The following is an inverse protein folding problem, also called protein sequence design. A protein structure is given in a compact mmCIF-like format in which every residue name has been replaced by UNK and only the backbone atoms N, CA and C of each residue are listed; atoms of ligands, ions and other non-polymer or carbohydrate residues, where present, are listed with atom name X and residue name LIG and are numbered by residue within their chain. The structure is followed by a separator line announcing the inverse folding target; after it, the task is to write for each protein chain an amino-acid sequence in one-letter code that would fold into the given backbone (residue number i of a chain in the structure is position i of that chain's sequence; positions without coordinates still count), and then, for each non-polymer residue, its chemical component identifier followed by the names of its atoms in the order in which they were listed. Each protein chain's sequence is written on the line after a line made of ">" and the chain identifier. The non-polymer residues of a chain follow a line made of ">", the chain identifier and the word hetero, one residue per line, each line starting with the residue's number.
data_IF_302936523982
#
_entry.id   IF_302936523982
#
_cell.length_a   1.000
_cell.length_b   1.000
_cell.length_c   1.000
_cell.angle_alpha   90.00
_cell.angle_beta   90.00
_cell.angle_gamma   90.00
#
_symmetry.space_group_name_H-M   'P 1'
#
loop_
_entity.id
_entity.type
_entity.pdbx_description
1 polymer ?
#
# COMPACT_ATOMS: atom_id res chain seq x y z
N UNK A 1 -1.99 -26.39 -47.79
CA UNK A 1 -3.05 -26.31 -46.65
C UNK A 1 -3.96 -24.83 -47.25
N UNK A 2 -4.74 -25.12 -47.57
CA UNK A 2 -5.75 -23.37 -48.11
C UNK A 2 -5.20 -22.40 -47.46
N UNK A 3 -5.40 -21.29 -48.08
CA UNK A 3 -5.09 -19.66 -48.04
C UNK A 3 -6.08 -19.38 -47.20
N UNK A 4 -7.12 -20.01 -47.16
CA UNK A 4 -8.32 -19.44 -46.29
C UNK A 4 -8.22 -19.75 -44.76
N UNK A 5 -7.92 -21.08 -44.53
CA UNK A 5 -8.23 -21.43 -43.33
C UNK A 5 -7.04 -20.36 -42.53
N UNK A 6 -5.66 -20.00 -42.98
CA UNK A 6 -4.99 -19.92 -42.47
C UNK A 6 -5.24 -18.19 -42.25
N UNK A 7 -5.98 -16.81 -42.90
CA UNK A 7 -6.60 -16.04 -42.63
C UNK A 7 -7.67 -16.15 -41.13
N UNK A 8 -8.31 -17.28 -41.54
CA UNK A 8 -9.25 -17.28 -40.83
C UNK A 8 -8.57 -17.33 -39.65
N UNK A 9 -7.59 -18.36 -39.49
CA UNK A 9 -6.86 -18.44 -37.84
C UNK A 9 -5.96 -17.05 -37.50
N UNK A 10 -5.56 -16.46 -38.46
CA UNK A 10 -5.05 -14.89 -38.34
C UNK A 10 -6.28 -14.17 -37.43
N UNK A 11 -6.92 -13.82 -37.96
CA UNK A 11 -8.78 -12.74 -37.98
C UNK A 11 -8.30 -13.48 -36.38
N UNK A 12 -9.03 -14.38 -36.11
CA UNK A 12 -9.33 -14.88 -34.82
C UNK A 12 -8.48 -14.46 -33.37
N UNK A 13 -6.88 -15.05 -33.88
CA UNK A 13 -6.46 -14.56 -32.96
C UNK A 13 -6.03 -12.87 -32.62
N UNK A 14 -6.46 -12.25 -33.72
CA UNK A 14 -6.10 -10.93 -33.80
C UNK A 14 -7.19 -10.34 -32.81
N UNK A 15 -8.31 -11.00 -33.18
CA UNK A 15 -9.59 -10.42 -32.69
C UNK A 15 -9.58 -10.73 -30.92
N UNK A 16 -8.72 -12.01 -30.84
CA UNK A 16 -8.97 -12.57 -29.42
C UNK A 16 -7.61 -11.26 -28.45
N UNK A 17 -6.51 -10.89 -29.01
CA UNK A 17 -5.65 -10.37 -28.87
C UNK A 17 -6.40 -8.94 -28.41
N UNK A 18 -7.07 -8.10 -29.63
CA UNK A 18 -7.66 -6.71 -29.00
C UNK A 18 -8.46 -7.18 -27.93
N UNK A 19 -9.54 -8.09 -28.04
CA UNK A 19 -10.36 -8.38 -26.89
C UNK A 19 -9.77 -8.18 -25.17
N UNK A 20 -8.50 -8.82 -25.64
CA UNK A 20 -8.01 -8.84 -24.17
C UNK A 20 -7.11 -7.29 -23.93
N UNK A 21 -6.98 -6.86 -25.11
CA UNK A 21 -5.90 -5.34 -24.78
C UNK A 21 -7.39 -4.75 -23.72
N UNK A 22 -8.02 -4.53 -24.74
CA UNK A 22 -9.58 -3.51 -24.37
C UNK A 22 -10.21 -4.02 -22.70
N UNK A 23 -9.87 -4.94 -22.63
CA UNK A 23 -10.65 -5.39 -21.34
C UNK A 23 -9.55 -5.42 -20.34
N UNK A 24 -7.65 -5.20 -20.80
CA UNK A 24 -6.80 -5.01 -19.39
C UNK A 24 -6.98 -3.38 -19.72
N UNK A 25 -7.27 -2.55 -20.47
CA UNK A 25 -7.59 -1.19 -20.75
C UNK A 25 -8.49 -0.53 -19.73
N UNK A 26 -9.92 -1.28 -19.84
CA UNK A 26 -10.60 -0.90 -18.65
C UNK A 26 -10.92 -1.40 -17.67
N UNK A 27 -9.99 -2.42 -16.96
CA UNK A 27 -9.64 -3.01 -15.89
C UNK A 27 -8.35 -1.49 -14.78
N UNK A 28 -7.70 -0.85 -16.14
CA UNK A 28 -6.84 0.02 -15.45
C UNK A 28 -7.73 1.50 -15.67
N UNK A 29 -8.61 1.85 -16.30
CA UNK A 29 -9.48 3.18 -16.56
C UNK A 29 -10.25 2.81 -15.33
N UNK A 30 -10.99 1.86 -14.93
CA UNK A 30 -11.75 1.74 -14.07
C UNK A 30 -11.46 0.86 -12.86
N UNK A 31 -10.12 1.03 -12.37
CA UNK A 31 -8.66 0.71 -11.31
C UNK A 31 -9.56 1.85 -10.02
N UNK A 32 -10.90 1.64 -9.14
CA UNK A 32 -10.83 1.88 -7.84
C UNK A 32 -9.85 2.17 -7.14
N UNK A 33 -9.31 3.21 -6.61
CA UNK A 33 -8.33 3.60 -5.72
C UNK A 33 -8.83 3.19 -4.09
N UNK A 34 -8.42 2.41 -3.70
CA UNK A 34 -8.68 1.99 -2.08
C UNK A 34 -7.32 1.63 -1.13
N UNK A 35 -7.74 2.15 -0.38
CA UNK A 35 -7.09 1.46 1.30
C UNK A 35 -7.55 0.46 1.74
N UNK A 36 -6.75 -1.06 1.47
CA UNK A 36 -7.23 -2.07 2.16
C UNK A 36 -6.72 -2.33 3.13
N UNK A 37 -5.70 -1.75 3.64
CA UNK A 37 -4.92 -2.01 5.03
C UNK A 37 -4.30 -1.31 5.25
N UNK A 38 -3.74 -0.67 6.64
CA UNK A 38 -3.16 -0.27 7.50
C UNK A 38 -2.58 -1.01 8.79
N UNK A 39 -1.39 -1.07 8.64
CA UNK A 39 -0.79 -1.64 9.97
C UNK A 39 0.38 -1.74 10.66
N UNK A 40 0.52 -2.02 11.71
CA UNK A 40 2.18 -1.81 12.65
C UNK A 40 2.78 -3.11 12.74
N UNK A 41 4.01 -2.77 12.45
CA UNK A 41 5.12 -3.69 12.58
C UNK A 41 5.91 -3.81 13.25
N UNK A 42 7.24 -3.50 14.24
CA UNK A 42 8.21 -3.72 14.52
C UNK A 42 9.97 -4.04 14.34
N UNK A 43 10.75 -3.58 14.76
CA UNK A 43 12.36 -3.96 14.20
C UNK A 43 12.61 -3.91 13.01
N UNK A 44 13.86 -4.55 12.34
CA UNK A 44 14.38 -4.60 11.31
C UNK A 44 13.25 -5.84 10.09
N UNK A 45 12.97 -6.85 11.16
CA UNK A 45 12.70 -7.74 10.54
C UNK A 45 10.98 -7.80 10.36
N UNK A 46 10.60 -6.80 10.40
CA UNK A 46 9.27 -6.42 10.38
C UNK A 46 8.05 -7.06 10.51
N UNK A 47 8.21 -7.67 12.20
CA UNK A 47 7.18 -8.23 12.97
C UNK A 47 5.76 -7.73 13.18
N UNK A 48 4.82 -8.20 12.69
CA UNK A 48 3.57 -7.63 12.36
C UNK A 48 3.09 -7.43 13.90
N UNK A 49 2.65 -6.73 14.17
CA UNK A 49 2.05 -6.10 15.90
C UNK A 49 0.66 -6.91 15.61
N UNK A 50 0.37 -7.98 16.84
CA UNK A 50 -0.48 -8.61 17.19
C UNK A 50 -1.76 -7.55 17.84
N UNK A 51 -1.00 -6.71 19.22
CA UNK A 51 -1.45 -5.90 19.63
C UNK A 51 -0.67 -4.70 20.56
N UNK A 52 -0.78 -4.56 21.55
CA UNK A 52 -0.19 -3.15 22.24
C UNK A 52 1.49 -3.52 22.16
N UNK A 53 2.37 -2.56 21.51
CA UNK A 53 3.83 -2.10 21.29
C UNK A 53 4.00 -1.56 22.96
N UNK A 54 4.89 -2.22 23.39
CA UNK A 54 6.07 -1.44 24.10
C UNK A 54 7.51 -1.02 23.95
N UNK A 55 7.73 -1.71 22.83
CA UNK A 55 8.52 -0.39 21.81
C UNK A 55 7.89 0.52 20.44
N UNK A 56 7.97 1.60 20.84
CA UNK A 56 7.39 2.53 20.20
C UNK A 56 8.88 2.93 18.94
N UNK A 57 9.97 3.09 19.40
CA UNK A 57 10.94 3.62 18.57
C UNK A 57 11.76 2.57 17.61
N UNK A 58 10.98 1.63 16.88
CA UNK A 58 11.30 1.24 16.02
C UNK A 58 10.10 0.32 15.24
N UNK A 59 8.91 1.72 15.37
CA UNK A 59 7.58 1.15 14.94
C UNK A 59 7.93 1.46 13.70
N UNK A 60 7.18 0.43 12.54
CA UNK A 60 6.50 0.52 11.15
C UNK A 60 5.47 0.94 10.42
N UNK A 61 4.68 1.53 10.08
CA UNK A 61 3.61 1.84 9.18
C UNK A 61 3.51 0.96 8.07
N UNK A 62 3.14 -0.01 7.50
CA UNK A 62 2.49 -0.94 6.10
C UNK A 62 1.23 -0.36 5.85
N UNK A 63 0.96 0.46 4.55
CA UNK A 63 0.09 1.01 4.08
C UNK A 63 -0.48 -0.47 2.51
N UNK A 64 -1.24 -0.70 2.71
CA UNK A 64 -1.66 -2.09 1.71
C UNK A 64 -2.96 -0.82 0.58
N UNK A 65 -2.78 -0.82 -0.50
CA UNK A 65 -3.71 -0.54 -1.67
C UNK A 65 -4.08 -1.16 -2.61
N UNK A 66 -5.01 -0.92 -2.97
CA UNK A 66 -5.65 -1.49 -4.48
C UNK A 66 -5.75 -0.27 -5.58
N UNK A 67 -5.87 0.16 -6.55
CA UNK A 67 -5.85 0.85 -7.96
C UNK A 67 -4.96 2.19 -7.84
N UNK A 68 -4.06 2.04 -7.29
CA UNK A 68 -2.80 2.99 -6.86
C UNK A 68 -1.83 2.23 -8.57
N UNK A 69 -1.06 3.70 -8.60
CA UNK A 69 0.02 3.28 -9.76
C UNK A 69 1.37 3.47 -8.64
N UNK A 70 2.70 2.89 -9.13
CA UNK A 70 4.23 2.62 -8.16
C UNK A 70 4.60 3.77 -8.45
N UNK A 71 4.91 4.49 -7.15
CA UNK A 71 5.22 6.34 -7.31
C UNK A 71 3.91 6.94 -6.87
N UNK A 72 3.26 6.80 -6.93
CA UNK A 72 2.06 7.45 -6.43
C UNK A 72 2.28 8.01 -4.68
N UNK A 73 1.73 8.85 -4.01
CA UNK A 73 2.83 9.58 -3.14
C UNK A 73 1.06 8.99 -2.15
N UNK A 74 1.14 8.58 -0.74
CA UNK A 74 0.32 8.83 -0.18
C UNK A 74 0.62 9.23 1.69
N UNK A 75 0.08 10.16 1.78
CA UNK A 75 0.10 11.02 2.99
C UNK A 75 -0.84 10.32 3.88
N UNK A 76 -0.01 10.36 5.42
CA UNK A 76 -0.99 10.12 6.63
C UNK A 76 -0.50 10.69 7.72
N UNK A 77 -1.47 11.22 8.31
CA UNK A 77 -1.80 12.30 9.37
C UNK A 77 -1.81 11.29 10.51
N UNK A 78 -0.71 11.07 11.21
CA UNK A 78 -0.75 10.62 12.67
C UNK A 78 -1.06 11.59 13.47
N UNK A 79 -2.43 10.83 14.11
CA UNK A 79 -2.25 12.10 16.05
C UNK A 79 -2.22 11.21 16.76
N UNK A 80 -1.72 11.72 17.99
CA UNK A 80 -1.08 11.24 19.63
C UNK A 80 -1.86 12.52 20.16
N UNK A 81 -1.98 12.07 21.56
CA UNK A 81 -2.77 12.82 22.82
C UNK A 81 -2.25 14.40 22.41
N UNK A 82 -1.12 14.59 22.21
CA UNK A 82 -0.27 16.04 22.08
C UNK A 82 0.45 16.47 21.33
N UNK A 83 0.15 15.78 20.04
CA UNK A 83 1.04 16.11 18.55
C UNK A 83 0.15 15.87 17.44
N UNK A 84 0.42 16.25 16.26
CA UNK A 84 0.34 15.31 15.16
C UNK A 84 1.31 15.58 14.06
N UNK A 85 1.03 15.11 13.10
CA UNK A 85 2.48 14.83 12.01
C UNK A 85 2.02 14.30 11.28
N UNK A 86 2.17 15.05 9.75
CA UNK A 86 2.64 13.78 8.53
C UNK A 86 3.58 13.04 8.03
N UNK A 87 3.14 11.77 7.71
CA UNK A 87 4.28 10.88 6.90
C UNK A 87 3.38 11.13 5.21
N UNK A 88 4.63 10.77 4.78
CA UNK A 88 4.67 10.86 3.18
C UNK A 88 5.19 9.68 2.42
N UNK A 89 4.85 8.87 1.75
CA UNK A 89 5.64 7.41 1.48
C UNK A 89 4.93 7.34 -0.18
N UNK A 90 5.72 6.65 -0.89
CA UNK A 90 5.40 6.11 -2.40
C UNK A 90 5.05 4.85 -2.42
N UNK A 91 3.68 4.70 -3.03
CA UNK A 91 3.53 3.46 -3.63
C UNK A 91 4.35 2.33 -4.49
N UNK A 92 4.55 1.17 -4.34
CA UNK A 92 5.53 0.29 -4.69
C UNK A 92 5.07 -0.90 -4.81
N UNK A 93 4.43 -1.28 -5.77
CA UNK A 93 3.50 -2.81 -5.66
C UNK A 93 2.50 -2.70 -4.87
N UNK A 94 1.65 -1.91 -5.31
CA UNK A 94 0.70 -1.53 -4.07
C UNK A 94 0.90 -1.83 -2.70
N UNK A 95 2.03 -1.12 -2.24
CA UNK A 95 2.32 -1.33 -0.76
C UNK A 95 2.77 0.04 -0.24
N UNK A 96 2.89 0.49 0.65
CA UNK A 96 4.48 1.66 0.97
C UNK A 96 4.66 1.33 2.11
N UNK A 97 5.57 1.76 2.86
CA UNK A 97 6.49 1.41 4.17
C UNK A 97 6.84 2.83 4.62
N UNK A 98 6.56 2.97 5.50
CA UNK A 98 7.50 3.90 6.51
C UNK A 98 7.87 3.47 7.60
N UNK A 99 9.62 3.55 7.78
CA UNK A 99 10.44 2.80 8.89
C UNK A 99 10.07 4.31 10.06
N UNK A 100 10.14 3.33 11.19
CA UNK A 100 10.96 3.87 12.22
C UNK A 100 9.96 5.19 12.54
N UNK A 101 8.65 5.54 12.22
CA UNK A 101 7.56 6.09 12.19
C UNK A 101 7.82 7.22 13.57
N UNK A 102 8.57 7.16 14.89
CA UNK A 102 8.45 7.50 15.68
C UNK A 102 10.19 7.96 16.05
N UNK A 103 11.13 7.66 15.88
CA UNK A 103 12.44 7.29 16.48
C UNK A 103 12.78 8.87 17.01
N UNK A 104 12.22 9.58 15.53
CA UNK A 104 13.15 11.26 15.77
C UNK A 104 11.36 12.19 16.84
N UNK A 105 10.87 11.76 17.30
CA UNK A 105 9.79 12.00 17.91
C UNK A 105 9.47 11.80 19.35
N UNK A 106 9.17 12.80 20.46
CA UNK A 106 9.12 12.81 22.10
C UNK A 106 7.67 12.43 21.54
N UNK A 107 7.36 11.29 22.01
CA UNK A 107 5.43 10.74 22.62
C UNK A 107 5.38 10.98 24.01
N UNK A 108 4.60 12.24 24.46
CA UNK A 108 4.25 11.53 25.61
C UNK A 108 3.17 10.26 26.44
N UNK A 109 3.87 9.51 26.63
CA UNK A 109 2.85 8.59 27.30
C UNK A 109 2.45 9.68 28.53
N UNK A 110 1.21 9.16 28.85
CA UNK A 110 0.45 10.11 29.54
C UNK A 110 0.51 10.62 31.40
N UNK A 111 -0.12 10.80 32.04
CA UNK A 111 -0.07 10.93 33.25
C UNK A 111 0.67 9.30 34.11
N UNK A 112 1.57 9.82 34.96
CA UNK A 112 2.46 8.46 36.13
C UNK A 112 2.00 9.26 36.81
N UNK A 113 0.85 8.30 37.69
CA UNK A 113 0.78 8.67 38.94
C UNK A 113 1.80 7.55 39.73
N UNK A 114 2.83 7.97 41.27
CA UNK A 114 3.69 6.85 41.43
C UNK A 114 2.89 6.92 43.01
N UNK A 115 1.47 6.42 43.63
CA UNK A 115 1.76 6.00 45.07
C UNK A 115 3.05 5.59 45.91
N UNK A 116 3.52 6.10 47.11
CA UNK A 116 4.52 5.47 48.06
C UNK A 116 4.10 5.05 49.21
#
# INVERSE_FOLDING_TARGET
>A
MNSSYKEKYLGCMIEQKYKSISYKQWIQENKEKKMLEICFSYGNDMIRLQGDSRHSSDLNLHIITQGYENGEKVEVLIKTSNDKFNLQSKINNNRAILYDIFKDRYITIGEVEVYV
#
